data_IF_501639143141
#
_entry.id   IF_501639143141
#
_cell.length_a   1.000
_cell.length_b   1.000
_cell.length_c   1.000
_cell.angle_alpha   90.00
_cell.angle_beta   90.00
_cell.angle_gamma   90.00
#
_symmetry.space_group_name_H-M   'P 1'
#
loop_
_entity.id
_entity.type
_entity.pdbx_description
1 polymer ?
#
# COMPACT_ATOMS: atom_id res chain seq x y z
N UNK A 1 -10.78 -24.83 -14.15
CA UNK A 1 -11.20 -25.38 -12.94
C UNK A 1 -10.68 -23.81 -12.27
N UNK A 2 -11.83 -23.48 -11.06
CA UNK A 2 -11.69 -22.07 -10.12
C UNK A 2 -11.00 -23.30 -8.92
N UNK A 3 -10.80 -22.20 -8.20
CA UNK A 3 -9.72 -23.03 -6.80
C UNK A 3 -10.84 -24.04 -6.17
N UNK A 4 -12.21 -23.21 -6.26
CA UNK A 4 -13.48 -23.97 -5.02
C UNK A 4 -13.62 -25.27 -5.51
N UNK A 5 -13.75 -25.51 -7.07
CA UNK A 5 -13.83 -26.87 -7.69
C UNK A 5 -12.85 -27.70 -7.22
N UNK A 6 -11.32 -27.06 -7.51
CA UNK A 6 -10.22 -28.02 -7.35
C UNK A 6 -10.64 -28.39 -5.87
N UNK A 7 -10.62 -27.96 -4.98
CA UNK A 7 -10.31 -28.13 -3.35
C UNK A 7 -11.75 -29.03 -3.25
N UNK A 8 -12.77 -29.02 -3.78
CA UNK A 8 -14.26 -29.33 -3.36
C UNK A 8 -13.94 -30.80 -4.12
N UNK A 9 -13.20 -31.39 -4.97
CA UNK A 9 -13.01 -32.58 -5.63
C UNK A 9 -11.92 -33.27 -4.61
N UNK A 10 -10.66 -32.38 -3.71
CA UNK A 10 -9.73 -33.32 -2.99
C UNK A 10 -10.34 -33.38 -1.50
N UNK A 11 -11.71 -32.24 -1.11
CA UNK A 11 -11.54 -32.45 0.24
C UNK A 11 -13.30 -32.92 0.30
N UNK A 12 -13.45 -33.49 -0.46
CA UNK A 12 -15.29 -34.27 -0.77
C UNK A 12 -16.39 -34.17 0.84
N UNK A 13 -15.05 -34.35 1.92
CA UNK A 13 -15.85 -34.06 3.13
C UNK A 13 -16.24 -32.74 4.13
N UNK A 14 -15.45 -31.26 3.43
CA UNK A 14 -15.38 -30.36 3.62
C UNK A 14 -16.77 -29.52 3.16
N UNK A 15 -17.25 -29.12 3.87
CA UNK A 15 -18.30 -27.99 3.13
C UNK A 15 -17.86 -26.72 2.68
N UNK A 16 -18.48 -27.02 1.33
CA UNK A 16 -17.93 -26.05 -0.16
C UNK A 16 -17.97 -24.45 0.31
N UNK A 17 -18.49 -24.55 1.43
CA UNK A 17 -19.14 -23.08 1.57
C UNK A 17 -18.15 -21.99 2.66
N UNK A 18 -17.19 -23.18 3.17
CA UNK A 18 -16.24 -23.19 4.37
C UNK A 18 -15.02 -22.97 3.14
N UNK A 19 -14.52 -23.16 2.27
CA UNK A 19 -13.28 -23.41 1.53
C UNK A 19 -13.19 -22.29 0.22
N UNK A 20 -12.15 -21.87 0.49
CA UNK A 20 -11.60 -20.67 -0.07
C UNK A 20 -11.57 -20.67 -1.70
N UNK A 21 -12.13 -19.47 -2.44
CA UNK A 21 -12.63 -19.32 -3.89
C UNK A 21 -11.22 -18.74 -4.36
N UNK A 22 -10.29 -17.93 -3.49
CA UNK A 22 -9.26 -17.53 -4.36
C UNK A 22 -8.09 -17.19 -3.36
N UNK A 23 -6.88 -17.25 -3.68
CA UNK A 23 -5.90 -16.83 -2.89
C UNK A 23 -5.48 -15.11 -3.11
N UNK A 24 -4.30 -14.60 -2.69
CA UNK A 24 -3.80 -13.42 -3.41
C UNK A 24 -2.24 -13.76 -3.58
N UNK A 25 -2.04 -13.82 -5.04
CA UNK A 25 -0.58 -14.06 -5.43
C UNK A 25 0.08 -12.68 -5.34
N UNK A 26 1.35 -13.08 -5.15
CA UNK A 26 2.47 -12.08 -4.71
C UNK A 26 3.84 -12.24 -4.77
N UNK A 27 4.19 -12.03 -6.07
CA UNK A 27 5.84 -12.59 -6.02
C UNK A 27 6.42 -13.75 -6.41
N UNK A 28 5.37 -14.53 -6.83
CA UNK A 28 5.19 -16.15 -6.83
C UNK A 28 4.94 -16.84 -5.35
N UNK A 29 4.34 -16.18 -4.43
CA UNK A 29 3.88 -17.03 -3.28
C UNK A 29 2.40 -16.90 -3.33
N UNK A 30 1.65 -17.29 -2.76
CA UNK A 30 -0.11 -17.19 -2.55
C UNK A 30 -0.11 -17.42 -0.96
N UNK A 31 -0.89 -15.62 -0.56
CA UNK A 31 -1.61 -15.61 0.77
C UNK A 31 -3.19 -15.95 0.72
N UNK A 32 -3.56 -16.85 1.60
CA UNK A 32 -4.84 -16.75 1.54
C UNK A 32 -5.27 -16.41 3.54
N UNK A 33 -6.90 -16.52 3.39
CA UNK A 33 -7.12 -16.45 4.61
C UNK A 33 -8.03 -17.36 5.04
N UNK A 34 -8.13 -18.15 6.08
CA UNK A 34 -8.92 -18.91 5.86
C UNK A 34 -9.85 -19.11 7.39
N UNK A 35 -11.35 -19.32 6.97
CA UNK A 35 -11.77 -19.57 8.18
C UNK A 35 -11.61 -20.29 9.65
N UNK A 36 -11.59 -19.88 10.82
CA UNK A 36 -11.65 -20.70 11.91
C UNK A 36 -12.01 -22.29 11.37
N UNK A 37 -12.63 -22.20 11.01
CA UNK A 37 -13.35 -24.05 10.91
C UNK A 37 -12.55 -25.42 10.34
N UNK A 38 -11.40 -24.07 9.58
CA UNK A 38 -10.92 -25.06 8.36
C UNK A 38 -9.00 -25.23 9.41
N UNK A 39 -9.27 -24.78 10.72
CA UNK A 39 -7.59 -24.94 11.33
C UNK A 39 -7.07 -26.04 10.85
N UNK A 40 -7.55 -26.99 11.45
CA UNK A 40 -7.02 -28.72 11.20
C UNK A 40 -6.62 -29.31 9.80
N UNK A 41 -7.08 -28.26 8.90
CA UNK A 41 -7.08 -28.67 7.56
C UNK A 41 -5.84 -27.81 6.72
N UNK A 42 -5.35 -26.87 7.77
CA UNK A 42 -4.45 -25.75 7.16
C UNK A 42 -3.27 -26.24 6.33
N UNK A 43 -2.45 -26.82 6.59
CA UNK A 43 -1.43 -27.37 5.76
C UNK A 43 -1.81 -28.26 4.63
N UNK A 44 -3.12 -29.19 4.89
CA UNK A 44 -3.57 -29.67 3.89
C UNK A 44 -4.08 -28.65 2.44
N UNK A 45 -4.84 -27.53 2.69
CA UNK A 45 -5.35 -26.53 1.92
C UNK A 45 -4.09 -25.67 1.16
N UNK A 46 -2.75 -26.03 2.34
CA UNK A 46 -1.75 -25.06 1.51
C UNK A 46 -0.97 -25.98 0.69
N UNK A 47 -0.49 -27.19 1.10
CA UNK A 47 -0.02 -27.90 0.28
C UNK A 47 -1.15 -28.14 -1.66
N UNK A 48 -2.47 -27.90 -1.40
CA UNK A 48 -3.42 -28.10 -2.51
C UNK A 48 -3.44 -26.80 -3.29
N UNK A 49 -3.05 -25.41 -2.61
CA UNK A 49 -2.84 -24.15 -3.02
C UNK A 49 -1.43 -24.20 -3.68
N UNK A 50 -0.40 -24.82 -3.44
CA UNK A 50 1.05 -24.60 -3.80
C UNK A 50 0.71 -25.26 -5.28
N UNK A 51 0.32 -26.65 -5.55
CA UNK A 51 -0.16 -27.30 -6.77
C UNK A 51 -0.88 -26.67 -7.66
N UNK A 52 -1.89 -26.11 -6.83
CA UNK A 52 -2.92 -25.52 -8.14
C UNK A 52 -2.48 -23.70 -8.39
N UNK A 53 -2.02 -23.19 -7.48
CA UNK A 53 -1.10 -21.87 -8.14
C UNK A 53 0.21 -21.89 -8.97
N UNK A 54 0.88 -23.38 -8.54
CA UNK A 54 1.96 -23.35 -9.16
C UNK A 54 3.33 -22.19 -8.45
N UNK A 55 2.72 -22.37 -7.28
CA UNK A 55 3.51 -20.61 -6.88
C UNK A 55 4.60 -21.56 -5.63
N UNK A 56 5.83 -21.01 -5.26
CA UNK A 56 6.79 -21.30 -4.33
C UNK A 56 6.69 -21.81 -3.15
N UNK A 57 5.73 -20.88 -2.40
CA UNK A 57 5.26 -20.83 -1.33
C UNK A 57 3.74 -20.04 -1.16
N UNK A 58 2.50 -21.12 -0.03
CA UNK A 58 1.23 -20.60 0.53
C UNK A 58 1.56 -20.31 2.20
N UNK A 59 1.13 -18.61 2.44
CA UNK A 59 1.04 -18.32 3.98
C UNK A 59 -0.06 -18.13 4.25
N UNK A 60 -0.96 -18.30 5.27
CA UNK A 60 -2.02 -17.93 6.07
C UNK A 60 -2.10 -16.00 6.66
N UNK A 61 -3.11 -15.65 6.15
CA UNK A 61 -3.06 -14.25 6.71
C UNK A 61 -4.33 -14.28 7.90
N UNK A 62 -3.55 -13.45 9.17
CA UNK A 62 -4.38 -13.65 10.09
C UNK A 62 -4.73 -12.03 10.27
N UNK A 63 -3.97 -11.48 9.64
CA UNK A 63 -4.07 -9.41 9.95
C UNK A 63 -3.13 -8.52 10.43
N UNK A 64 -3.31 -7.59 10.15
CA UNK A 64 -2.04 -6.85 10.68
C UNK A 64 -1.73 -5.88 12.31
N UNK A 65 -0.52 -6.08 12.55
CA UNK A 65 -0.59 -5.28 13.86
C UNK A 65 0.52 -4.09 13.95
N UNK A 66 -0.39 -3.19 15.02
CA UNK A 66 0.59 -2.37 15.60
C UNK A 66 0.68 -1.09 14.54
N UNK A 67 1.21 0.09 14.97
CA UNK A 67 0.84 1.33 13.63
C UNK A 67 2.08 1.06 12.63
N UNK A 68 2.70 0.49 12.40
CA UNK A 68 3.69 -0.08 11.07
C UNK A 68 2.81 -0.85 10.25
N UNK A 69 1.65 -1.66 10.83
CA UNK A 69 0.51 -2.36 10.16
C UNK A 69 1.33 -3.84 9.85
N UNK A 70 2.73 -4.10 10.93
CA UNK A 70 3.20 -5.56 10.45
C UNK A 70 2.39 -6.65 9.87
N UNK A 71 2.50 -7.75 8.67
CA UNK A 71 1.49 -8.87 8.60
C UNK A 71 1.35 -9.78 9.61
N UNK A 72 0.47 -10.36 9.82
CA UNK A 72 0.37 -11.47 11.24
C UNK A 72 -0.05 -12.97 9.56
N UNK A 73 1.07 -13.54 9.54
CA UNK A 73 0.90 -14.43 9.02
C UNK A 73 1.57 -16.06 9.52
N UNK A 74 1.33 -17.02 8.86
CA UNK A 74 2.36 -18.40 9.12
C UNK A 74 2.11 -19.11 7.54
N UNK A 75 3.23 -19.91 7.78
CA UNK A 75 3.63 -20.75 6.62
C UNK A 75 2.78 -22.04 6.50
N UNK A 76 2.78 -22.19 5.45
CA UNK A 76 1.29 -23.12 5.61
C UNK A 76 2.22 -24.58 4.62
N UNK A 77 3.00 -23.97 3.66
CA UNK A 77 3.41 -25.36 2.55
C UNK A 77 4.40 -24.33 1.48
N UNK A 78 5.12 -25.13 0.65
CA UNK A 78 6.37 -25.37 -0.05
C UNK A 78 7.38 -24.79 0.81
N UNK A 79 8.05 -23.73 -0.29
CA UNK A 79 9.83 -23.28 -0.07
C UNK A 79 9.36 -22.24 1.41
N UNK A 80 10.05 -21.74 2.72
CA UNK A 80 10.44 -20.87 3.51
C UNK A 80 10.73 -19.51 2.99
N UNK A 81 9.46 -19.44 1.79
CA UNK A 81 9.76 -17.88 0.99
C UNK A 81 9.73 -16.69 2.26
N UNK A 82 10.53 -15.58 2.33
CA UNK A 82 10.05 -14.42 3.32
C UNK A 82 10.35 -13.09 2.45
N UNK A 83 11.13 -13.15 1.43
CA UNK A 83 11.53 -12.39 0.54
C UNK A 83 11.55 -12.15 -0.88
N UNK A 84 10.60 -11.07 -1.20
CA UNK A 84 9.96 -11.64 -2.71
C UNK A 84 10.28 -10.27 -3.57
N UNK A 85 9.47 -10.40 -4.77
CA UNK A 85 9.33 -9.96 -5.57
C UNK A 85 8.47 -9.42 -6.43
N UNK A 86 8.00 -8.72 -6.24
CA UNK A 86 6.34 -8.33 -7.08
C UNK A 86 6.30 -7.37 -8.30
N UNK A 87 5.70 -8.32 -9.26
CA UNK A 87 5.52 -7.07 -10.45
C UNK A 87 4.18 -6.61 -10.51
N UNK A 88 3.92 -5.35 -11.19
CA UNK A 88 2.89 -4.59 -11.33
C UNK A 88 3.15 -3.82 -12.51
N UNK A 89 2.01 -3.92 -13.21
CA UNK A 89 1.96 -2.78 -14.82
C UNK A 89 3.62 -2.31 -15.11
N UNK A 90 4.81 -2.96 -14.93
CA UNK A 90 6.31 -2.56 -15.52
C UNK A 90 6.96 -2.41 -14.21
N UNK A 91 6.36 -2.05 -13.17
CA UNK A 91 7.42 -1.86 -12.06
C UNK A 91 7.35 -2.67 -11.32
N UNK A 92 8.51 -3.17 -10.20
CA UNK A 92 8.78 -4.12 -9.00
C UNK A 92 8.44 -3.70 -7.79
N UNK A 93 8.22 -4.61 -6.91
CA UNK A 93 8.52 -4.44 -5.15
C UNK A 93 9.02 -5.21 -4.83
N UNK A 94 9.84 -5.44 -4.34
CA UNK A 94 11.10 -6.22 -3.20
C UNK A 94 10.40 -5.71 -1.88
N UNK A 95 10.06 -6.91 -0.64
CA UNK A 95 10.20 -6.44 0.20
C UNK A 95 10.02 -8.13 1.02
N UNK A 96 10.30 -7.48 2.24
CA UNK A 96 10.17 -9.02 3.32
C UNK A 96 8.31 -9.28 3.53
N UNK A 97 7.55 -10.13 3.22
CA UNK A 97 5.85 -10.33 3.54
C UNK A 97 6.03 -10.69 4.31
N UNK A 98 6.86 -11.16 5.76
CA UNK A 98 6.87 -11.37 6.62
C UNK A 98 6.51 -10.05 7.71
N UNK A 99 7.16 -8.68 7.33
CA UNK A 99 7.50 -7.58 7.72
C UNK A 99 7.19 -6.98 7.60
N UNK A 100 6.67 -6.94 6.40
CA UNK A 100 6.06 -5.23 5.53
C UNK A 100 5.22 -5.78 4.75
N UNK A 101 3.19 -4.38 4.74
CA UNK A 101 2.58 -4.87 3.74
C UNK A 101 2.77 -4.42 2.75
N UNK A 102 2.35 -4.97 1.37
CA UNK A 102 1.88 -4.29 0.30
C UNK A 102 0.84 -4.72 -0.10
N UNK A 103 -0.60 -3.70 -0.10
CA UNK A 103 -1.68 -3.65 -0.12
C UNK A 103 -1.73 -4.06 -1.80
N UNK A 104 -2.19 -5.15 -2.26
CA UNK A 104 -2.29 -5.82 -3.23
C UNK A 104 -4.07 -4.91 -4.16
N UNK A 105 -5.00 -4.99 -3.04
CA UNK A 105 -5.98 -4.16 -3.17
C UNK A 105 -6.12 -2.96 -3.73
N UNK A 106 -4.81 -1.96 -3.58
CA UNK A 106 -4.30 -0.98 -4.10
C UNK A 106 -3.61 -0.94 -5.86
N UNK A 107 -3.96 -1.67 -6.38
CA UNK A 107 -2.92 -1.75 -7.36
C UNK A 107 -3.69 -0.82 -8.17
N UNK A 108 -5.16 -0.44 -8.45
CA UNK A 108 -5.77 0.27 -9.72
C UNK A 108 -5.35 1.54 -9.15
N UNK A 109 -5.47 2.14 -7.09
CA UNK A 109 -5.10 3.45 -6.97
C UNK A 109 -3.78 3.69 -6.88
N UNK A 110 -2.50 3.07 -7.33
CA UNK A 110 -1.03 3.09 -7.92
C UNK A 110 -1.46 3.56 -9.01
N UNK A 111 -2.08 3.02 -9.99
CA UNK A 111 -1.44 3.38 -11.51
C UNK A 111 -2.81 4.70 -11.62
N UNK A 112 -3.74 4.79 -11.10
CA UNK A 112 -4.41 6.24 -10.87
C UNK A 112 -3.52 7.70 -10.34
N UNK A 113 -2.52 7.73 -9.37
CA UNK A 113 -1.97 8.09 -9.08
C UNK A 113 -0.77 8.51 -9.87
N UNK A 114 -0.46 7.65 -10.75
CA UNK A 114 0.72 7.63 -11.55
C UNK A 114 -0.14 8.69 -12.45
N UNK A 115 -1.19 7.82 -13.38
CA UNK A 115 -2.12 8.82 -14.44
C UNK A 115 -2.36 10.36 -13.84
N UNK A 116 -3.01 10.67 -12.35
CA UNK A 116 -2.79 12.08 -12.32
C UNK A 116 -1.81 12.48 -12.19
N UNK A 117 -0.84 12.61 -11.98
CA UNK A 117 0.43 13.23 -11.92
C UNK A 117 0.82 13.48 -13.18
N UNK A 118 1.09 15.00 -13.68
CA UNK A 118 1.62 15.81 -14.78
C UNK A 118 3.45 15.76 -14.12
N UNK A 119 3.74 15.18 -15.61
CA UNK A 119 5.56 15.94 -16.21
C UNK A 119 5.97 17.04 -15.40
N UNK A 120 7.00 16.96 -14.93
CA UNK A 120 7.78 17.79 -14.12
C UNK A 120 7.24 18.23 -12.84
N UNK A 121 5.95 17.53 -12.20
CA UNK A 121 5.63 18.01 -10.61
C UNK A 121 6.83 17.66 -9.68
N UNK A 122 7.03 18.51 -8.46
CA UNK A 122 7.75 18.41 -7.64
C UNK A 122 6.50 17.76 -6.80
N UNK A 123 6.57 16.48 -6.35
CA UNK A 123 6.30 15.35 -5.08
C UNK A 123 6.72 15.18 -3.89
N UNK A 124 5.80 15.40 -2.68
CA UNK A 124 5.93 14.84 -1.42
C UNK A 124 5.28 13.76 -1.16
N UNK A 125 5.81 12.09 -1.20
CA UNK A 125 4.71 11.10 -0.18
C UNK A 125 5.60 10.89 1.01
N UNK A 126 4.45 11.26 2.17
CA UNK A 126 4.32 11.39 3.60
C UNK A 126 4.79 10.48 4.03
N UNK A 127 4.08 8.89 3.57
CA UNK A 127 3.88 7.92 3.77
C UNK A 127 4.30 6.26 2.85
N UNK A 128 5.93 7.02 2.45
CA UNK A 128 6.09 6.01 1.31
C UNK A 128 5.98 4.35 1.46
N UNK A 129 6.48 3.49 2.40
CA UNK A 129 6.51 2.57 2.98
C UNK A 129 8.03 1.42 2.05
N UNK A 130 7.24 0.90 1.04
CA UNK A 130 8.55 0.49 0.27
C UNK A 130 8.48 1.15 -1.01
N UNK A 131 7.36 2.28 -0.66
CA UNK A 131 7.46 3.07 -1.95
C UNK A 131 6.04 2.76 -2.78
N UNK A 132 4.89 2.34 -2.11
CA UNK A 132 3.76 1.79 -2.68
C UNK A 132 3.55 3.16 -3.68
N UNK A 133 3.28 4.23 -3.60
CA UNK A 133 2.76 5.46 -4.40
C UNK A 133 4.32 5.89 -5.48
N UNK A 134 5.39 6.15 -4.63
CA UNK A 134 6.81 6.63 -5.16
C UNK A 134 7.03 5.63 -6.32
N UNK A 135 7.14 4.18 -6.43
CA UNK A 135 7.73 4.02 -7.43
C UNK A 135 6.79 4.18 -8.66
N UNK A 136 5.60 3.71 -8.81
CA UNK A 136 4.41 3.89 -9.68
C UNK A 136 4.94 5.43 -10.45
N UNK A 137 4.78 6.12 -9.65
CA UNK A 137 4.67 7.45 -10.05
C UNK A 137 5.68 7.75 -10.83
N UNK A 138 7.11 7.50 -10.04
CA UNK A 138 8.67 7.67 -10.60
C UNK A 138 8.80 7.21 -11.71
N UNK A 139 8.21 5.79 -11.96
CA UNK A 139 8.12 5.02 -13.73
C UNK A 139 7.26 5.54 -14.40
N UNK A 140 5.88 5.70 -14.04
CA UNK A 140 4.88 6.24 -15.44
C UNK A 140 4.57 7.81 -15.53
N UNK A 141 5.15 8.40 -15.07
CA UNK A 141 5.15 9.69 -15.32
C UNK A 141 5.56 10.98 -14.96
N UNK A 142 7.18 10.88 -15.22
CA UNK A 142 7.67 11.69 -15.82
C UNK A 142 8.04 12.63 -14.40
N UNK A 143 8.16 12.86 -13.17
CA UNK A 143 8.16 13.74 -12.09
C UNK A 143 9.40 14.33 -12.45
N UNK A 144 9.16 15.86 -12.01
CA UNK A 144 10.93 16.44 -11.85
C UNK A 144 11.97 16.12 -10.60
N UNK A 145 10.99 15.85 -9.47
CA UNK A 145 11.23 14.81 -8.10
C UNK A 145 10.79 14.18 -7.16
N UNK A 146 10.47 13.29 -6.43
CA UNK A 146 9.60 12.64 -5.43
C UNK A 146 10.63 12.50 -4.57
N UNK A 147 10.38 13.59 -3.33
CA UNK A 147 10.73 13.69 -1.66
C UNK A 147 9.88 12.72 -1.25
N UNK A 148 10.52 10.96 -0.73
CA UNK A 148 9.84 9.97 0.19
C UNK A 148 9.63 9.64 1.31
N UNK A 149 9.14 10.24 2.20
CA UNK A 149 9.79 10.10 3.49
C UNK A 149 8.86 9.02 4.16
N UNK A 150 10.00 8.39 4.60
CA UNK A 150 9.25 6.69 5.54
C UNK A 150 10.16 6.86 7.04
N UNK A 151 9.11 6.63 8.16
CA UNK A 151 9.85 5.92 9.23
C UNK A 151 10.04 5.05 9.60
N UNK A 152 9.36 4.09 9.08
CA UNK A 152 10.35 2.74 9.43
C UNK A 152 11.39 2.56 8.93
N UNK A 153 12.44 2.02 9.49
CA UNK A 153 13.49 2.12 8.79
C UNK A 153 13.84 1.00 8.21
N UNK A 154 13.51 -0.43 8.45
CA UNK A 154 12.96 -1.48 7.52
C UNK A 154 12.12 -1.44 5.81
N UNK A 155 11.28 -0.91 6.05
CA UNK A 155 10.42 -0.28 5.28
C UNK A 155 11.09 0.89 4.46
N UNK A 156 12.10 1.31 5.09
CA UNK A 156 12.77 2.90 3.90
C UNK A 156 14.27 1.94 3.15
N UNK A 157 14.78 0.88 4.52
CA UNK A 157 15.77 0.11 3.42
C UNK A 157 15.36 -0.84 2.02
N UNK A 158 13.73 -1.37 2.22
CA UNK A 158 13.27 -1.43 1.07
C UNK A 158 12.95 -0.66 0.02
N UNK A 159 12.80 0.64 0.54
CA UNK A 159 12.29 2.02 -0.46
C UNK A 159 13.30 1.78 -1.17
N UNK A 160 14.67 2.13 -0.33
CA UNK A 160 16.08 2.20 -1.17
C UNK A 160 16.68 1.18 -2.19
N UNK A 161 16.17 -0.17 -2.08
CA UNK A 161 16.45 -0.98 -3.15
C UNK A 161 14.92 -0.79 -4.09
N UNK A 162 14.51 -0.53 -3.84
CA UNK A 162 13.21 -0.25 -4.80
C UNK A 162 13.33 0.54 -5.72
N UNK A 163 13.57 2.07 -5.28
CA UNK A 163 14.18 2.85 -6.16
C UNK A 163 15.34 2.50 -7.06
N UNK A 164 16.09 1.66 -6.61
CA UNK A 164 17.51 0.69 -7.37
C UNK A 164 17.06 0.21 -8.43
N UNK A 165 15.90 -1.00 -7.65
CA UNK A 165 15.44 -1.93 -8.99
C UNK A 165 14.59 -1.74 -9.90
N UNK A 166 13.79 -0.20 -9.53
CA UNK A 166 12.97 0.02 -11.11
C UNK A 166 13.96 1.21 -11.82
N UNK A 167 15.01 1.70 -11.32
CA UNK A 167 16.29 2.45 -12.08
C UNK A 167 15.49 4.15 -12.05
N UNK A 168 14.98 4.47 -10.52
CA UNK A 168 14.44 6.21 -10.72
C UNK A 168 15.68 6.39 -9.71
N UNK A 169 16.59 6.37 -9.32
CA UNK A 169 17.47 7.04 -8.61
C UNK A 169 17.86 8.86 -8.62
N UNK A 170 17.53 8.93 -10.41
CA UNK A 170 17.82 10.13 -10.73
C UNK A 170 16.34 10.94 -9.91
N UNK A 171 15.26 10.26 -10.21
CA UNK A 171 13.43 11.09 -9.97
C UNK A 171 13.68 11.04 -8.09
N UNK A 172 14.19 10.15 -7.37
CA UNK A 172 13.43 9.63 -6.24
C UNK A 172 14.78 10.15 -5.47
N UNK A 173 14.26 10.78 -4.05
CA UNK A 173 14.88 11.09 -3.03
C UNK A 173 13.82 10.23 -2.03
N UNK A 174 14.81 9.14 -0.90
CA UNK A 174 14.05 8.53 0.18
C UNK A 174 14.66 9.60 1.04
N UNK A 175 13.98 9.66 2.49
CA UNK A 175 14.41 10.39 3.33
C UNK A 175 13.68 9.31 4.65
N UNK A 176 14.57 8.93 5.66
CA UNK A 176 14.36 8.28 6.85
C UNK A 176 13.70 9.44 7.80
N UNK A 177 12.75 9.20 8.10
CA UNK A 177 12.26 9.61 9.67
C UNK A 177 10.77 10.24 9.31
N UNK A 178 10.26 11.62 10.61
CA UNK A 178 9.24 11.89 10.85
C UNK A 178 8.90 12.58 9.90
N UNK A 179 7.31 12.45 8.83
CA UNK A 179 6.88 13.51 8.36
C UNK A 179 6.20 14.54 8.79
N UNK A 180 5.68 14.62 9.81
CA UNK A 180 5.40 15.77 11.20
C UNK A 180 6.67 16.73 11.01
N UNK A 181 7.39 16.05 11.33
CA UNK A 181 9.16 16.74 11.69
C UNK A 181 9.55 17.45 10.27
N UNK A 182 9.98 16.10 9.21
CA UNK A 182 10.59 16.63 8.15
C UNK A 182 10.08 17.51 6.84
N UNK A 183 8.79 17.41 7.05
CA UNK A 183 8.09 18.06 5.95
C UNK A 183 7.97 19.93 6.00
N UNK A 184 7.57 20.64 7.60
CA UNK A 184 7.80 21.95 7.77
C UNK A 184 9.12 22.48 7.58
N UNK A 185 10.15 21.37 7.89
CA UNK A 185 11.61 21.90 8.28
C UNK A 185 12.39 21.91 6.49
N UNK A 186 12.21 20.68 5.92
CA UNK A 186 12.56 21.11 4.62
C UNK A 186 11.92 21.41 3.41
N UNK A 187 10.52 21.05 3.56
CA UNK A 187 10.06 20.99 1.98
C UNK A 187 8.76 22.26 1.94
N UNK A 188 9.08 23.52 3.36
CA UNK A 188 7.93 24.35 2.94
C UNK A 188 7.95 25.20 1.63
N UNK A 189 6.43 25.25 1.55
CA UNK A 189 6.80 26.36 -0.48
C UNK A 189 7.24 24.75 -1.49
N UNK A 190 7.25 23.93 -1.30
CA UNK A 190 7.80 23.16 -2.54
C UNK A 190 7.11 22.39 -3.35
N UNK A 191 6.34 21.71 -2.65
CA UNK A 191 5.68 20.32 -3.12
C UNK A 191 3.88 21.15 -4.33
N UNK A 192 4.22 20.03 -5.80
CA UNK A 192 3.41 20.63 -6.21
C UNK A 192 1.96 19.80 -5.91
N UNK A 193 2.71 18.50 -5.55
CA UNK A 193 1.44 17.41 -5.11
C UNK A 193 1.93 16.87 -3.84
N UNK A 194 1.48 16.37 -3.03
CA UNK A 194 1.30 15.54 -1.77
C UNK A 194 0.59 14.31 -1.21
N UNK A 195 1.32 13.15 -1.33
CA UNK A 195 0.51 11.76 -1.31
C UNK A 195 0.85 11.66 0.73
N UNK A 196 -0.45 11.56 1.04
CA UNK A 196 -0.89 10.74 2.39
C UNK A 196 -1.45 9.59 2.50
N UNK A 197 -1.01 8.58 1.94
CA UNK A 197 -1.21 7.26 2.10
C UNK A 197 -1.27 6.80 2.70
N UNK A 198 -1.85 7.02 4.50
CA UNK A 198 -1.64 6.66 5.53
C UNK A 198 -2.97 6.10 5.76
N UNK A 199 -3.11 5.24 7.33
CA UNK A 199 -4.54 4.64 7.72
C UNK A 199 -4.52 4.70 9.24
N UNK A 200 -5.29 5.41 9.75
CA UNK A 200 -5.47 5.69 11.72
C UNK A 200 -4.41 6.71 11.61
N UNK A 201 -4.48 8.18 11.36
CA UNK A 201 -3.79 8.77 12.05
C UNK A 201 -3.32 10.16 10.10
N UNK A 202 -3.51 9.88 9.50
CA UNK A 202 -3.46 10.67 8.40
C UNK A 202 -4.10 12.58 9.04
N UNK A 203 -4.90 12.61 9.26
CA UNK A 203 -5.27 14.26 9.96
C UNK A 203 -4.26 14.97 10.58
N UNK A 204 -3.44 13.98 12.05
CA UNK A 204 -2.37 14.57 12.26
C UNK A 204 -1.19 15.28 11.70
N UNK A 205 -0.79 14.85 10.06
CA UNK A 205 0.21 15.20 9.48
C UNK A 205 -0.25 16.23 8.66
N UNK A 206 -2.12 16.33 8.33
CA UNK A 206 -2.10 17.50 7.71
C UNK A 206 -1.57 18.77 7.51
N UNK A 207 -1.27 19.33 8.40
CA UNK A 207 -0.90 20.48 9.27
C UNK A 207 0.84 20.80 8.31
N UNK A 208 1.21 19.43 8.53
CA UNK A 208 2.87 19.26 8.00
C UNK A 208 2.61 19.12 6.22
N UNK A 209 1.52 18.55 5.95
CA UNK A 209 1.67 18.65 4.68
C UNK A 209 1.03 20.04 3.67
N UNK A 210 0.28 20.74 4.53
CA UNK A 210 0.22 22.00 4.37
C UNK A 210 0.87 23.17 3.95
N UNK A 211 1.47 22.74 5.12
CA UNK A 211 3.50 24.25 5.17
C UNK A 211 3.92 23.60 3.81
N UNK A 212 4.23 22.00 3.25
CA UNK A 212 5.14 21.40 2.10
C UNK A 212 4.53 22.15 0.97
N UNK A 213 3.18 22.08 0.69
CA UNK A 213 2.66 22.75 -0.05
C UNK A 213 3.43 24.31 -1.05
N UNK A 214 3.36 24.40 -2.36
CA UNK A 214 3.67 25.60 -2.93
C UNK A 214 2.95 26.69 -2.16
N UNK A 215 3.16 28.20 -2.40
CA UNK A 215 2.35 28.88 -1.99
C UNK A 215 0.89 29.33 -2.64
N UNK A 216 0.91 29.15 -4.04
CA UNK A 216 -0.37 28.86 -4.88
C UNK A 216 -0.56 27.85 -5.31
N UNK A 217 -1.56 27.40 -5.20
CA UNK A 217 -2.00 26.10 -6.01
C UNK A 217 -1.76 24.46 -4.68
N UNK A 218 -1.49 23.47 -5.89
CA UNK A 218 -1.10 22.39 -5.16
C UNK A 218 -1.86 21.26 -4.78
N UNK A 219 -1.62 20.07 -4.78
CA UNK A 219 -2.91 18.71 -4.82
C UNK A 219 -2.35 18.05 -3.22
N UNK A 220 -3.35 18.03 -2.81
CA UNK A 220 -2.82 16.69 -1.52
C UNK A 220 -3.86 15.31 -1.91
N UNK A 221 -3.35 14.21 -1.83
CA UNK A 221 -4.16 13.03 -1.98
C UNK A 221 -4.20 12.83 -0.67
N UNK A 222 -5.30 12.72 0.21
CA UNK A 222 -5.69 12.41 1.58
C UNK A 222 -6.43 10.76 1.40
N UNK A 223 -5.31 9.70 2.01
CA UNK A 223 -6.29 8.33 2.40
C UNK A 223 -6.46 8.03 3.90
N UNK A 224 -7.51 7.39 4.17
CA UNK A 224 -7.70 7.55 5.43
C UNK A 224 -8.89 6.19 5.35
N UNK A 225 -9.08 5.53 6.52
CA UNK A 225 -10.30 4.81 6.94
C UNK A 225 -11.38 5.86 7.39
N UNK A 226 -12.60 5.52 6.84
CA UNK A 226 -14.15 6.12 6.65
C UNK A 226 -14.71 4.79 6.93
N UNK A 227 -16.22 5.18 8.05
CA UNK A 227 -17.25 4.19 8.43
C UNK A 227 -17.93 4.54 7.14
N UNK A 228 -18.47 3.46 6.97
CA UNK A 228 -19.50 3.01 5.74
C UNK A 228 -20.64 3.61 5.98
N UNK A 229 -20.92 4.97 4.99
CA UNK A 229 -22.17 5.87 5.13
C UNK A 229 -22.11 6.91 5.97
N UNK A 230 -20.71 7.10 6.23
CA UNK A 230 -20.00 8.50 6.52
C UNK A 230 -18.94 9.20 5.62
N UNK A 231 -18.76 8.73 4.70
CA UNK A 231 -17.91 8.94 3.85
C UNK A 231 -17.92 10.93 3.69
N UNK A 232 -18.64 11.08 3.01
CA UNK A 232 -18.75 12.63 2.83
C UNK A 232 -19.04 13.23 4.12
N UNK A 233 -19.66 13.21 5.27
CA UNK A 233 -18.92 13.84 6.17
C UNK A 233 -17.42 13.63 6.74
N UNK A 234 -16.78 12.59 6.93
CA UNK A 234 -15.43 12.85 6.64
C UNK A 234 -14.60 13.92 5.87
N UNK A 235 -15.41 13.92 4.54
CA UNK A 235 -14.79 15.01 3.49
C UNK A 235 -14.82 16.17 3.76
N UNK A 236 -15.89 16.56 4.37
CA UNK A 236 -16.27 17.70 5.02
C UNK A 236 -15.30 18.24 6.03
N UNK A 237 -15.33 16.94 7.29
CA UNK A 237 -14.13 17.09 8.17
C UNK A 237 -12.69 17.15 8.01
N UNK A 238 -12.65 16.99 6.55
CA UNK A 238 -11.02 17.15 6.18
C UNK A 238 -11.06 18.61 5.48
N UNK A 239 -12.05 19.13 4.66
CA UNK A 239 -11.97 20.61 4.37
C UNK A 239 -12.46 21.50 5.60
N UNK A 240 -13.23 21.27 6.25
CA UNK A 240 -12.98 22.03 7.34
C UNK A 240 -12.12 22.68 8.65
N UNK A 241 -11.14 21.50 8.56
CA UNK A 241 -9.95 21.26 9.09
C UNK A 241 -9.02 22.29 8.14
N UNK A 242 -8.49 21.84 7.00
CA UNK A 242 -7.78 22.50 6.28
C UNK A 242 -8.12 24.05 7.04
N UNK A 243 -9.41 24.66 5.97
CA UNK A 243 -10.07 25.86 5.89
C UNK A 243 -9.62 26.51 7.46
N UNK A 244 -9.99 25.59 8.85
CA UNK A 244 -9.11 26.06 10.06
C UNK A 244 -8.38 26.47 10.23
N UNK A 245 -7.51 25.73 9.49
CA UNK A 245 -6.01 26.25 9.49
C UNK A 245 -5.25 27.41 8.40
N UNK A 246 -6.20 28.43 8.09
CA UNK A 246 -5.76 29.23 7.52
C UNK A 246 -5.40 29.19 5.59
N UNK A 247 -6.30 27.84 5.10
CA UNK A 247 -5.58 27.86 3.69
C UNK A 247 -7.00 27.38 3.21
N UNK A 248 -7.32 27.66 2.05
CA UNK A 248 -8.73 27.67 0.66
C UNK A 248 -8.40 26.52 0.47
N UNK A 249 -9.07 25.35 0.61
CA UNK A 249 -9.53 24.27 -0.22
C UNK A 249 -10.39 24.26 -0.86
N UNK A 250 -10.62 23.44 -1.92
CA UNK A 250 -11.32 22.96 -3.13
C UNK A 250 -11.48 21.16 -3.17
N UNK A 251 -12.53 20.77 -2.69
CA UNK A 251 -12.95 19.17 -3.06
C UNK A 251 -12.28 18.94 -4.72
N UNK A 252 -11.67 18.50 -5.21
CA UNK A 252 -11.41 17.71 -6.44
C UNK A 252 -11.96 16.52 -6.89
N UNK A 253 -12.18 15.76 -5.82
CA UNK A 253 -13.39 14.57 -5.88
C UNK A 253 -13.00 13.79 -4.57
N UNK A 254 -13.56 12.41 -4.34
CA UNK A 254 -13.51 11.47 -3.14
C UNK A 254 -13.77 10.32 -4.15
N UNK A 255 -13.27 8.74 -3.32
CA UNK A 255 -13.88 7.95 -3.59
C UNK A 255 -13.62 6.67 -2.78
N UNK A 256 -14.37 5.86 -2.49
CA UNK A 256 -14.20 4.40 -2.06
C UNK A 256 -12.49 3.85 -2.76
N UNK A 257 -11.74 3.72 -2.11
CA UNK A 257 -10.45 2.83 -2.80
C UNK A 257 -10.96 1.44 -2.49
N UNK A 258 -11.35 0.81 -1.43
CA UNK A 258 -11.81 -0.33 -0.91
C UNK A 258 -12.76 -0.33 0.03
N UNK A 259 -13.34 -1.75 0.52
CA UNK A 259 -13.90 -1.87 1.51
C UNK A 259 -13.96 -3.25 2.23
#
# INVERSE_FOLDING_TARGET
MRLKEFLVERLPEVDPELLPSRAKIMGGVALLRLRPELDELEEEIGRLLLEFYRVKAVYRIYGVAGIERRPIIKHLAGEEVREIIHREYGYRFKLDLTRLMLCLGNSFERLRMAALTREGEVILDMFAGVGQFTIPIATLSNPAKIYSIELNPEAYGYLLENIKLNEVEDKVQAILGDCVEIAPKMFRGVADRIIMGYFNGTMRALPAALSALKPVGGIIHFHELARRGSEERFVKQVIDEVESLGYLARLLGWRRVKS
#
